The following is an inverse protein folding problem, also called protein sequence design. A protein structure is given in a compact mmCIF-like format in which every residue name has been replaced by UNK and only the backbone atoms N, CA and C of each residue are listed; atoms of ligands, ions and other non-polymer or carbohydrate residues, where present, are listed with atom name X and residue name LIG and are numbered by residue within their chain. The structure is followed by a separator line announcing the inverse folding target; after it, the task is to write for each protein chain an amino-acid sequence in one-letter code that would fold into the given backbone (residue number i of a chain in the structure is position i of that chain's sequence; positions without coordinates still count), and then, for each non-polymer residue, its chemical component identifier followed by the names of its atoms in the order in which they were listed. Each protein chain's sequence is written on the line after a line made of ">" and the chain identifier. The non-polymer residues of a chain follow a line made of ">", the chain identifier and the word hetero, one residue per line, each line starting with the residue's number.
data_IF_189264605925
#
_entry.id   IF_189264605925
#
_cell.length_a   1.000
_cell.length_b   1.000
_cell.length_c   1.000
_cell.angle_alpha   90.00
_cell.angle_beta   90.00
_cell.angle_gamma   90.00
#
_symmetry.space_group_name_H-M   'P 1'
#
loop_
_entity.id
_entity.type
_entity.pdbx_description
1 polymer ?
#
# COMPACT_ATOMS: atom_id res chain seq x y z
N UNK A 1 9.79 30.00 -35.60
CA UNK A 1 8.81 29.58 -35.15
C UNK A 1 8.54 30.44 -33.81
N UNK A 2 7.86 30.78 -33.57
CA UNK A 2 7.29 32.01 -32.43
C UNK A 2 7.64 31.12 -30.89
N UNK A 3 8.29 31.91 -30.13
CA UNK A 3 8.42 31.40 -28.86
C UNK A 3 6.95 31.37 -28.16
N UNK A 4 6.33 30.52 -27.71
CA UNK A 4 4.59 30.04 -27.52
C UNK A 4 5.24 30.27 -25.69
N UNK A 5 4.41 31.33 -24.75
CA UNK A 5 4.54 30.94 -23.63
C UNK A 5 3.00 30.33 -22.83
N UNK A 6 3.21 28.85 -21.91
CA UNK A 6 1.92 28.16 -21.77
C UNK A 6 1.56 28.42 -20.17
N UNK A 7 0.56 28.20 -20.02
CA UNK A 7 0.01 28.56 -18.91
C UNK A 7 -0.84 27.04 -18.87
N UNK A 8 0.24 26.57 -17.88
CA UNK A 8 0.16 24.79 -17.46
C UNK A 8 -0.43 24.80 -16.08
N UNK A 9 -1.80 24.40 -15.82
CA UNK A 9 -2.10 23.56 -15.21
C UNK A 9 -1.55 21.91 -14.11
N UNK A 10 -1.43 22.53 -12.90
CA UNK A 10 -0.66 21.37 -12.31
C UNK A 10 -1.47 20.33 -10.93
N UNK A 11 -1.57 19.58 -11.13
CA UNK A 11 -1.92 18.27 -9.83
C UNK A 11 -0.95 18.18 -8.99
N UNK A 12 -1.08 18.33 -7.72
CA UNK A 12 -0.41 18.04 -6.51
C UNK A 12 -0.61 16.24 -6.48
N UNK A 13 -0.16 15.32 -7.34
CA UNK A 13 -0.17 14.07 -7.47
C UNK A 13 1.12 13.24 -7.89
N UNK A 14 1.76 12.76 -6.33
CA UNK A 14 3.08 11.66 -6.06
C UNK A 14 2.64 10.64 -6.78
N UNK A 15 3.82 9.94 -7.49
CA UNK A 15 4.61 10.53 -8.15
C UNK A 15 5.08 11.56 -9.06
N UNK A 16 3.74 11.47 -9.38
CA UNK A 16 3.28 11.94 -11.38
C UNK A 16 4.23 13.78 -11.22
N UNK A 17 4.11 14.06 -10.22
CA UNK A 17 4.18 15.75 -9.76
C UNK A 17 4.28 15.82 -8.39
N UNK A 18 5.80 16.43 -7.74
CA UNK A 18 5.87 16.91 -6.52
C UNK A 18 5.95 18.35 -6.22
N UNK A 19 5.06 18.73 -5.43
CA UNK A 19 5.29 20.12 -5.07
C UNK A 19 5.26 20.15 -3.61
N UNK A 20 6.19 21.55 -3.57
CA UNK A 20 6.88 21.82 -2.09
C UNK A 20 6.69 23.15 -1.50
N UNK A 21 6.32 24.00 -0.61
CA UNK A 21 6.05 25.07 -0.66
C UNK A 21 5.20 25.93 -1.83
N UNK A 22 4.39 24.96 -2.62
CA UNK A 22 3.45 25.96 -3.49
C UNK A 22 4.29 25.77 -5.23
N UNK A 23 5.92 25.24 -4.88
CA UNK A 23 6.35 25.32 -5.66
C UNK A 23 7.12 23.43 -6.71
N UNK A 24 6.06 23.04 -7.69
CA UNK A 24 7.16 22.01 -8.22
C UNK A 24 8.44 21.98 -8.05
N UNK A 25 8.67 20.72 -7.71
CA UNK A 25 10.53 20.38 -7.40
C UNK A 25 10.48 19.49 -8.18
N UNK A 26 9.68 18.15 -8.61
CA UNK A 26 10.57 17.20 -9.07
C UNK A 26 9.03 15.86 -9.61
N UNK A 27 9.25 15.21 -10.17
CA UNK A 27 8.19 13.85 -10.47
C UNK A 27 8.26 13.71 -12.23
N UNK A 28 7.53 12.69 -12.78
CA UNK A 28 8.06 12.26 -14.57
C UNK A 28 7.59 13.36 -15.21
N UNK A 29 6.19 13.59 -15.12
CA UNK A 29 5.59 14.85 -15.79
C UNK A 29 5.83 15.79 -15.30
N UNK A 30 6.50 16.60 -14.39
CA UNK A 30 7.05 17.86 -14.42
C UNK A 30 8.32 17.98 -15.33
N UNK A 31 9.13 16.75 -15.24
CA UNK A 31 10.62 16.57 -16.01
C UNK A 31 10.33 16.39 -17.26
N UNK A 32 8.82 15.58 -17.64
CA UNK A 32 9.31 15.55 -19.40
C UNK A 32 8.47 16.95 -19.99
N UNK A 33 7.27 17.83 -19.10
CA UNK A 33 7.70 19.23 -19.41
C UNK A 33 8.66 20.06 -19.36
N UNK A 34 9.51 20.01 -18.53
CA UNK A 34 10.97 20.36 -18.78
C UNK A 34 11.80 20.38 -19.89
N UNK A 35 11.77 19.06 -20.31
CA UNK A 35 12.72 18.49 -21.33
C UNK A 35 12.54 19.01 -22.50
N UNK A 36 10.72 19.38 -22.77
CA UNK A 36 9.91 19.63 -23.76
C UNK A 36 9.80 20.64 -24.05
N UNK A 37 9.87 21.77 -23.30
CA UNK A 37 10.39 22.94 -23.34
C UNK A 37 11.73 23.35 -23.84
N UNK A 38 12.82 22.72 -23.50
CA UNK A 38 14.27 22.95 -23.56
C UNK A 38 14.08 22.47 -25.32
N UNK A 39 13.72 21.16 -25.58
CA UNK A 39 13.46 20.75 -26.94
C UNK A 39 12.82 21.35 -27.97
N UNK A 40 11.07 22.12 -27.83
CA UNK A 40 10.89 22.66 -28.33
C UNK A 40 10.90 24.38 -28.19
N UNK A 41 11.38 24.89 -27.32
CA UNK A 41 12.07 26.09 -27.53
C UNK A 41 10.60 27.39 -26.52
N UNK A 42 10.06 26.39 -25.96
CA UNK A 42 8.90 27.22 -25.17
C UNK A 42 9.25 27.70 -23.69
N UNK A 43 7.93 28.51 -23.52
CA UNK A 43 8.45 29.22 -21.96
C UNK A 43 6.68 28.46 -21.07
N UNK A 44 7.03 28.55 -19.84
CA UNK A 44 5.38 27.97 -19.30
C UNK A 44 5.61 28.56 -17.94
N UNK A 45 4.55 29.27 -17.65
CA UNK A 45 4.22 28.84 -15.81
C UNK A 45 3.15 27.63 -15.25
N UNK A 46 3.66 27.19 -14.21
CA UNK A 46 2.97 26.11 -13.62
C UNK A 46 1.59 26.83 -12.45
N UNK A 47 0.50 26.65 -13.23
CA UNK A 47 -0.54 27.24 -11.61
C UNK A 47 -1.42 26.46 -10.99
N UNK A 48 -1.75 26.16 -10.25
CA UNK A 48 -2.46 25.55 -9.25
C UNK A 48 -3.71 26.17 -9.84
N UNK A 49 -4.86 25.05 -9.71
CA UNK A 49 -5.69 25.23 -10.39
C UNK A 49 -6.66 26.19 -8.98
N UNK A 50 -7.92 26.81 -9.43
CA UNK A 50 -8.72 27.69 -8.77
C UNK A 50 -9.65 26.51 -7.84
N UNK A 51 -9.94 25.68 -8.40
CA UNK A 51 -11.13 24.55 -7.94
C UNK A 51 -10.93 23.17 -8.71
N UNK A 52 -10.79 22.14 -8.01
CA UNK A 52 -10.34 20.97 -8.40
C UNK A 52 -11.48 19.92 -8.76
N UNK A 53 -10.68 18.94 -9.67
CA UNK A 53 -11.83 18.42 -10.87
C UNK A 53 -12.33 18.56 -11.84
N UNK A 54 -12.79 17.61 -12.84
CA UNK A 54 -12.90 17.86 -14.17
C UNK A 54 -14.24 17.04 -14.81
N UNK A 55 -15.06 17.52 -14.27
CA UNK A 55 -16.42 17.19 -14.14
C UNK A 55 -17.51 17.83 -15.47
N UNK A 56 -18.29 17.06 -16.33
CA UNK A 56 -18.61 17.66 -17.30
C UNK A 56 -20.13 18.02 -16.75
N UNK A 57 -20.60 19.07 -16.98
CA UNK A 57 -22.25 19.46 -15.85
C UNK A 57 -23.05 19.29 -17.22
N UNK A 58 -24.28 18.73 -17.38
CA UNK A 58 -25.44 18.62 -17.75
C UNK A 58 -25.52 19.71 -19.24
N UNK A 59 -25.19 21.02 -18.57
CA UNK A 59 -25.19 22.13 -19.97
C UNK A 59 -23.75 21.79 -20.69
N UNK A 60 -23.42 20.80 -20.80
CA UNK A 60 -21.95 20.84 -21.33
C UNK A 60 -20.73 21.48 -21.55
N UNK A 61 -21.09 22.20 -20.23
CA UNK A 61 -19.59 22.90 -19.73
C UNK A 61 -18.93 21.95 -19.28
N UNK A 62 -17.67 22.49 -18.20
CA UNK A 62 -16.61 21.36 -17.89
C UNK A 62 -16.49 21.97 -16.38
N UNK A 63 -16.14 21.73 -15.32
CA UNK A 63 -15.84 22.00 -13.95
C UNK A 63 -14.33 22.30 -13.50
N UNK A 64 -13.81 23.00 -12.44
CA UNK A 64 -12.53 22.60 -12.64
C UNK A 64 -11.17 23.19 -13.18
N UNK A 65 -10.52 22.91 -13.07
CA UNK A 65 -9.25 22.94 -13.78
C UNK A 65 -9.71 22.69 -15.36
N UNK A 66 -10.68 21.45 -15.57
CA UNK A 66 -11.14 21.12 -16.64
C UNK A 66 -11.76 22.25 -17.88
N UNK A 67 -12.52 22.43 -16.83
CA UNK A 67 -13.65 24.27 -17.68
C UNK A 67 -12.62 24.83 -17.36
N UNK A 68 -11.36 25.31 -17.04
CA UNK A 68 -10.54 26.41 -17.18
C UNK A 68 -9.77 26.51 -18.99
N UNK A 69 -9.03 25.26 -18.88
CA UNK A 69 -8.87 24.53 -20.47
C UNK A 69 -9.80 24.94 -21.35
N UNK A 70 -11.05 24.55 -20.96
CA UNK A 70 -12.08 24.59 -22.09
C UNK A 70 -12.25 25.80 -22.62
N UNK A 71 -12.71 26.93 -21.61
CA UNK A 71 -12.49 28.30 -21.50
C UNK A 71 -11.44 28.78 -21.94
N UNK A 72 -10.37 28.05 -22.56
CA UNK A 72 -9.04 29.23 -22.97
C UNK A 72 -8.20 29.64 -21.86
N UNK A 73 -8.66 29.79 -20.66
CA UNK A 73 -7.71 30.62 -19.59
C UNK A 73 -6.52 29.86 -19.02
N UNK A 74 -6.28 28.49 -19.41
CA UNK A 74 -5.34 27.63 -19.33
C UNK A 74 -5.10 26.73 -20.94
N UNK A 75 -3.44 26.47 -21.13
CA UNK A 75 -3.28 25.80 -22.60
C UNK A 75 -3.02 24.87 -22.05
N UNK A 76 -2.72 23.94 -20.90
CA UNK A 76 -2.47 22.79 -20.58
C UNK A 76 -2.72 21.77 -18.87
N UNK A 77 -2.89 20.88 -19.21
CA UNK A 77 -3.23 20.30 -17.59
C UNK A 77 -2.28 19.03 -17.93
N UNK A 78 -1.02 19.10 -16.65
CA UNK A 78 -0.01 18.04 -16.64
C UNK A 78 -0.78 17.30 -15.48
N UNK A 79 -0.66 15.67 -16.01
CA UNK A 79 -1.05 14.78 -14.88
C UNK A 79 -2.88 14.56 -14.94
N UNK A 80 -3.30 14.12 -15.68
CA UNK A 80 -4.45 13.84 -16.07
C UNK A 80 -5.10 12.06 -16.74
N UNK A 81 -6.27 11.23 -16.28
CA UNK A 81 -6.55 10.14 -16.75
C UNK A 81 -7.25 10.98 -18.38
N UNK A 82 -6.78 9.87 -19.11
CA UNK A 82 -7.55 10.24 -20.48
C UNK A 82 -8.65 8.90 -20.59
N UNK A 83 -10.21 9.37 -20.14
CA UNK A 83 -11.42 9.28 -20.83
C UNK A 83 -11.87 8.96 -22.11
N UNK A 84 -12.94 7.83 -22.53
CA UNK A 84 -13.98 8.40 -23.60
C UNK A 84 -14.53 9.52 -23.53
N UNK A 85 -15.16 9.57 -22.36
CA UNK A 85 -15.48 11.08 -22.32
C UNK A 85 -15.09 12.80 -22.41
N UNK A 86 -13.60 12.61 -22.36
CA UNK A 86 -12.54 13.42 -21.93
C UNK A 86 -12.37 13.86 -23.29
N UNK A 87 -12.43 12.43 -24.24
CA UNK A 87 -11.33 12.84 -25.56
C UNK A 87 -12.51 13.53 -26.19
N UNK A 88 -13.90 13.04 -26.26
CA UNK A 88 -14.97 14.07 -27.00
C UNK A 88 -14.26 15.81 -27.43
N UNK A 89 -13.73 16.19 -25.71
CA UNK A 89 -13.45 17.77 -25.52
C UNK A 89 -12.25 18.27 -25.79
N UNK A 90 -11.11 17.38 -25.49
CA UNK A 90 -10.05 17.67 -25.50
C UNK A 90 -9.14 16.50 -25.69
N UNK A 91 -8.00 17.16 -26.34
CA UNK A 91 -6.97 16.31 -26.88
C UNK A 91 -5.97 16.11 -26.20
N UNK A 92 -5.80 14.42 -25.98
CA UNK A 92 -4.78 14.08 -25.37
C UNK A 92 -3.56 13.52 -26.55
N UNK A 93 -2.57 13.91 -25.88
CA UNK A 93 -1.30 13.03 -26.87
C UNK A 93 -1.67 11.87 -26.55
N UNK A 94 -0.51 11.00 -27.12
CA UNK A 94 -0.60 8.94 -27.26
C UNK A 94 -0.09 9.01 -25.52
N UNK A 95 -0.54 8.17 -24.92
CA UNK A 95 -0.67 7.77 -23.41
C UNK A 95 0.91 7.63 -22.92
N UNK A 96 1.33 8.20 -22.24
CA UNK A 96 3.11 8.04 -21.68
C UNK A 96 3.05 6.57 -21.17
N UNK A 97 1.84 6.71 -20.27
CA UNK A 97 1.40 4.79 -19.50
C UNK A 97 0.20 4.68 -19.61
N UNK A 98 -0.12 3.66 -19.11
CA UNK A 98 -1.35 3.07 -19.32
C UNK A 98 -1.37 2.26 -17.28
N UNK A 99 -2.50 2.82 -16.80
CA UNK A 99 -2.58 2.61 -15.57
C UNK A 99 -4.19 2.06 -15.19
N UNK A 100 -3.96 1.03 -14.61
CA UNK A 100 -5.36 0.65 -13.85
C UNK A 100 -6.00 0.91 -12.74
N UNK A 101 -6.90 0.78 -12.54
CA UNK A 101 -7.69 0.86 -10.79
C UNK A 101 -7.03 -0.39 -9.83
N UNK A 102 -6.90 -0.26 -8.92
CA UNK A 102 -5.93 -1.27 -7.77
C UNK A 102 -6.76 -0.72 -6.53
N UNK A 103 -7.14 -1.82 -5.70
CA UNK A 103 -7.40 -1.71 -4.51
C UNK A 103 -5.80 -1.65 -3.95
N UNK A 104 -5.78 -0.79 -2.67
CA UNK A 104 -4.79 -0.72 -2.04
C UNK A 104 -5.04 -1.05 -0.67
N UNK A 105 -4.96 -2.18 -0.09
CA UNK A 105 -5.08 -2.72 1.60
C UNK A 105 -3.68 -2.72 2.64
N UNK A 106 -4.06 -2.40 3.89
CA UNK A 106 -2.79 -2.18 4.60
C UNK A 106 -2.46 -3.40 4.77
N UNK A 107 -0.90 -3.79 4.79
CA UNK A 107 -0.49 -4.98 4.82
C UNK A 107 -0.96 -6.29 6.28
N UNK A 108 -1.45 -7.42 6.30
CA UNK A 108 -1.81 -8.20 7.30
C UNK A 108 -0.35 -7.78 8.23
N UNK A 109 -0.97 -7.10 9.83
CA UNK A 109 -0.08 -7.42 11.04
C UNK A 109 0.14 -8.82 10.92
N UNK A 110 1.42 -9.13 10.92
CA UNK A 110 2.16 -10.79 11.25
C UNK A 110 2.43 -10.59 12.85
N UNK A 111 1.13 -10.54 13.38
CA UNK A 111 1.10 -10.94 14.87
C UNK A 111 1.38 -12.55 15.11
N UNK A 112 2.72 -12.50 16.55
CA UNK A 112 2.69 -14.05 16.49
C UNK A 112 1.41 -13.85 17.79
N UNK A 113 0.11 -14.67 17.08
CA UNK A 113 -0.30 -15.08 18.41
C UNK A 113 0.18 -16.32 19.56
N UNK A 114 1.21 -16.65 20.50
CA UNK A 114 1.06 -17.38 21.14
C UNK A 114 0.38 -18.72 21.77
N UNK A 115 -1.44 -18.00 21.93
CA UNK A 115 -2.67 -19.02 21.76
C UNK A 115 -2.97 -19.70 20.90
N UNK A 116 -2.41 -19.13 19.83
CA UNK A 116 -3.00 -20.23 18.72
C UNK A 116 -2.47 -21.41 18.33
N UNK A 117 -0.84 -21.91 19.20
CA UNK A 117 -0.43 -22.90 19.75
C UNK A 117 -1.08 -23.96 20.34
N UNK A 118 -1.91 -22.99 21.43
CA UNK A 118 -2.58 -24.07 22.26
C UNK A 118 -3.73 -24.41 21.76
N UNK A 119 -4.45 -23.61 20.53
CA UNK A 119 -5.77 -23.90 19.97
C UNK A 119 -5.17 -25.17 19.00
N UNK A 120 -4.26 -25.51 18.52
CA UNK A 120 -4.31 -26.95 18.00
C UNK A 120 -4.53 -28.43 18.24
N UNK A 121 -4.96 -28.19 19.48
CA UNK A 121 -5.54 -29.56 20.38
C UNK A 121 -6.50 -28.92 21.49
N UNK A 122 -7.59 -29.96 20.97
CA UNK A 122 -8.95 -29.26 22.04
C UNK A 122 -8.38 -29.19 23.94
N UNK A 123 -8.93 -28.86 24.51
CA UNK A 123 -8.11 -28.60 25.92
C UNK A 123 -8.20 -29.96 26.63
N UNK A 124 -9.33 -30.61 26.24
CA UNK A 124 -9.07 -32.13 26.73
C UNK A 124 -7.84 -32.55 26.52
N UNK A 125 -7.86 -33.10 25.34
CA UNK A 125 -6.49 -32.99 24.81
C UNK A 125 -5.40 -32.70 25.88
N UNK A 126 -5.11 -31.58 25.79
CA UNK A 126 -3.92 -31.10 27.00
C UNK A 126 -4.11 -31.48 28.36
N UNK A 127 -5.49 -32.14 29.01
CA UNK A 127 -5.34 -32.14 29.70
C UNK A 127 -5.12 -34.10 29.98
N UNK A 128 -5.51 -35.05 28.99
CA UNK A 128 -5.06 -36.07 29.16
C UNK A 128 -3.64 -36.37 28.81
N UNK A 129 -2.91 -35.82 27.78
CA UNK A 129 -1.26 -35.74 27.75
C UNK A 129 -0.78 -35.58 28.97
N UNK A 130 -1.03 -34.28 30.13
CA UNK A 130 -0.55 -33.92 30.64
C UNK A 130 -0.90 -35.19 32.17
N UNK A 131 -2.19 -35.66 32.17
CA UNK A 131 -2.61 -36.82 33.46
C UNK A 131 -1.78 -38.04 32.69
N UNK A 132 -1.76 -38.86 31.50
CA UNK A 132 -0.37 -39.32 31.07
C UNK A 132 0.70 -39.20 31.09
N UNK A 133 1.22 -37.93 31.58
CA UNK A 133 2.67 -37.82 31.58
C UNK A 133 2.73 -37.63 32.98
N UNK A 134 1.87 -37.67 33.73
CA UNK A 134 1.73 -37.38 35.35
C UNK A 134 1.79 -39.10 36.06
N UNK A 135 0.98 -39.72 34.75
CA UNK A 135 0.97 -41.37 35.89
C UNK A 135 2.16 -41.95 35.10
N UNK A 136 3.13 -41.47 34.28
CA UNK A 136 4.09 -42.36 33.65
C UNK A 136 5.38 -42.05 34.64
N UNK A 137 5.44 -40.57 35.15
CA UNK A 137 6.27 -40.32 36.50
C UNK A 137 6.18 -40.88 37.81
N UNK A 138 4.80 -41.12 37.68
CA UNK A 138 4.21 -41.66 39.22
C UNK A 138 5.14 -43.49 39.67
N UNK A 139 4.82 -44.13 38.30
CA UNK A 139 4.56 -45.24 38.17
C UNK A 139 6.19 -45.43 38.01
N UNK A 140 6.90 -44.68 37.40
CA UNK A 140 8.39 -45.17 36.64
C UNK A 140 9.09 -44.40 38.63
N UNK A 141 8.42 -43.66 39.04
CA UNK A 141 9.17 -42.93 40.52
C UNK A 141 8.69 -44.39 41.20
N UNK A 142 7.44 -44.90 41.77
CA UNK A 142 7.12 -45.97 41.99
C UNK A 142 7.72 -47.31 42.50
N UNK A 143 8.22 -47.53 40.45
CA UNK A 143 9.46 -48.48 40.59
C UNK A 143 10.71 -48.63 40.91
N UNK A 144 10.93 -47.77 41.17
CA UNK A 144 12.51 -46.68 41.69
C UNK A 144 12.13 -47.04 43.19
N UNK A 145 11.37 -46.72 43.75
CA UNK A 145 11.48 -46.77 45.22
C UNK A 145 11.17 -48.15 45.25
N UNK A 146 10.47 -49.18 44.70
CA UNK A 146 10.16 -50.70 45.12
C UNK A 146 11.75 -51.42 44.60
N UNK A 147 12.53 -50.88 43.92
CA UNK A 147 13.38 -51.68 43.54
C UNK A 147 14.70 -51.24 44.84
N UNK A 148 14.67 -50.15 45.39
CA UNK A 148 15.27 -49.74 46.18
C UNK A 148 15.23 -49.98 47.49
N UNK A 149 14.10 -50.41 47.80
CA UNK A 149 13.56 -50.92 49.05
C UNK A 149 13.91 -52.37 49.11
N UNK A 150 13.65 -53.68 48.01
CA UNK A 150 13.91 -54.42 47.18
C UNK A 150 15.43 -55.22 47.66
N UNK A 151 16.58 -53.92 47.37
CA UNK A 151 17.86 -54.30 47.36
C UNK A 151 18.23 -54.60 48.34
N UNK A 152 17.99 -53.33 49.55
CA UNK A 152 18.15 -52.48 50.77
C UNK A 152 18.11 -54.25 51.72
N UNK A 153 16.42 -54.96 51.82
CA UNK A 153 16.02 -55.44 52.66
C UNK A 153 16.58 -57.01 52.22
N UNK A 154 17.17 -57.66 50.85
CA UNK A 154 18.33 -58.59 50.29
C UNK A 154 19.49 -58.30 51.05
N UNK A 155 20.11 -57.28 51.18
CA UNK A 155 21.64 -57.19 52.20
C UNK A 155 21.05 -57.38 53.59
N UNK A 156 20.34 -57.11 54.09
CA UNK A 156 20.10 -57.51 55.59
C UNK A 156 19.93 -58.57 55.59
N UNK A 157 19.00 -59.36 55.13
CA UNK A 157 18.97 -61.24 55.42
C UNK A 157 19.91 -61.71 54.75
N UNK A 158 21.19 -61.48 54.06
CA UNK A 158 22.18 -61.96 54.35
C UNK A 158 23.50 -61.78 55.05
N UNK A 159 23.47 -61.07 56.40
CA UNK A 159 23.79 -60.11 57.73
C UNK A 159 23.46 -61.36 59.14
#
# INVERSE_FOLDING_TARGET
>A
MQAKHLRVVILNQGPLILVKNNTPFGGCYYNILLESSKLYNFTYDLVRPKYKGMVKLPNGTWTGYGGQVFRGEQNLILGNTRTFARNAHFDFPSGLDVSGVKFITALPRKTLDWAAVLYIFQPLTWLCLGLCSFGIFALTYASNYFLSYSNVTTITAKI
#
